data_IF_940775100791
#
_entry.id   IF_940775100791
#
_cell.length_a   1.000
_cell.length_b   1.000
_cell.length_c   1.000
_cell.angle_alpha   90.00
_cell.angle_beta   90.00
_cell.angle_gamma   90.00
#
_symmetry.space_group_name_H-M   'P 1'
#
loop_
_entity.id
_entity.type
_entity.pdbx_description
1 polymer ?
#
# COMPACT_ATOMS: atom_id res chain seq x y z
N UNK A 1 -4.48 15.23 13.47
CA UNK A 1 -5.20 15.80 12.42
C UNK A 1 -3.91 15.49 11.72
N UNK A 2 -3.27 14.24 11.32
CA UNK A 2 -2.53 13.86 10.21
C UNK A 2 -2.90 14.46 8.89
N UNK A 3 -3.79 14.97 8.49
CA UNK A 3 -3.59 14.75 6.71
C UNK A 3 -2.94 15.94 5.89
N UNK A 4 -1.65 16.42 6.18
CA UNK A 4 -0.99 17.72 5.49
C UNK A 4 0.56 17.45 5.54
N UNK A 5 1.30 16.26 6.07
CA UNK A 5 2.73 16.27 6.36
C UNK A 5 3.46 15.04 5.73
N UNK A 6 3.13 14.59 4.76
CA UNK A 6 3.80 13.44 3.80
C UNK A 6 4.40 14.44 2.45
N UNK A 7 5.33 15.49 2.84
CA UNK A 7 5.51 16.40 1.55
C UNK A 7 6.60 15.58 0.54
N UNK A 8 6.22 15.41 -1.09
CA UNK A 8 6.53 14.54 -1.74
C UNK A 8 5.46 13.10 -2.01
N UNK A 9 4.62 12.81 -1.34
CA UNK A 9 3.72 11.72 -1.41
C UNK A 9 2.42 11.56 -2.03
N UNK A 10 1.83 11.07 -3.17
CA UNK A 10 0.96 11.39 -3.99
C UNK A 10 -0.04 10.47 -3.58
N UNK A 11 -1.23 10.79 -3.02
CA UNK A 11 -2.49 9.66 -2.48
C UNK A 11 -3.62 9.90 -3.77
N UNK A 12 -3.76 8.60 -4.41
CA UNK A 12 -4.87 8.88 -5.55
C UNK A 12 -5.81 7.37 -5.38
N UNK A 13 -7.32 7.28 -5.96
CA UNK A 13 -8.03 6.12 -5.94
C UNK A 13 -7.34 5.40 -6.90
N UNK A 14 -7.69 4.37 -6.76
CA UNK A 14 -7.39 2.47 -7.90
C UNK A 14 -8.99 2.14 -7.95
N UNK A 15 -8.87 1.97 -9.60
CA UNK A 15 -10.02 1.39 -9.85
C UNK A 15 -9.56 0.66 -10.94
N UNK A 16 -9.40 -0.64 -10.87
CA UNK A 16 -9.41 -1.74 -12.24
C UNK A 16 -10.18 -2.96 -12.10
N UNK A 17 -9.55 -4.10 -12.94
CA UNK A 17 -10.09 -5.12 -13.01
C UNK A 17 -9.85 -6.36 -11.90
N UNK A 18 -8.34 -5.65 -11.17
CA UNK A 18 -7.95 -5.83 -9.69
C UNK A 18 -9.12 -5.72 -8.60
N UNK A 19 -9.35 -4.50 -8.56
CA UNK A 19 -10.60 -4.02 -7.63
C UNK A 19 -10.21 -2.51 -7.44
N UNK A 20 -10.97 -2.48 -6.37
CA UNK A 20 -11.09 -0.56 -5.78
C UNK A 20 -10.43 -0.40 -4.47
N UNK A 21 -9.76 0.56 -4.55
CA UNK A 21 -9.32 1.07 -3.37
C UNK A 21 -8.31 2.57 -3.60
N UNK A 22 -7.17 2.55 -2.89
CA UNK A 22 -6.05 3.68 -2.87
C UNK A 22 -4.89 3.34 -3.43
N UNK A 23 -3.83 4.01 -3.85
CA UNK A 23 -2.48 3.76 -3.39
C UNK A 23 -2.41 5.09 -3.24
N UNK A 24 -1.03 5.57 -2.70
CA UNK A 24 -0.29 6.11 -2.14
C UNK A 24 1.31 5.81 -2.73
N UNK A 25 2.00 6.73 -2.88
CA UNK A 25 3.40 6.72 -3.69
C UNK A 25 4.28 8.15 -3.69
N UNK A 26 5.89 7.87 -4.04
CA UNK A 26 6.73 8.64 -3.94
C UNK A 26 8.10 8.44 -5.04
N UNK A 27 8.24 9.14 -5.26
CA UNK A 27 9.57 9.43 -6.21
C UNK A 27 10.42 10.07 -5.31
N UNK A 28 11.57 9.54 -5.22
CA UNK A 28 12.77 10.23 -4.24
C UNK A 28 14.01 9.95 -5.19
N UNK A 29 14.98 10.98 -5.25
CA UNK A 29 16.09 11.78 -6.43
C UNK A 29 17.21 11.46 -5.27
N UNK A 30 18.69 10.20 -5.57
CA UNK A 30 19.94 10.43 -5.19
C UNK A 30 20.48 11.08 -5.91
N UNK A 31 21.60 11.56 -5.76
CA UNK A 31 22.93 11.41 -6.17
C UNK A 31 24.18 10.74 -5.35
N UNK A 32 24.18 9.83 -6.07
CA UNK A 32 25.79 8.67 -5.90
C UNK A 32 26.87 9.28 -6.78
N UNK A 33 27.81 9.33 -5.62
CA UNK A 33 29.14 9.34 -6.02
C UNK A 33 30.07 8.84 -7.72
N UNK A 34 29.31 7.59 -7.42
CA UNK A 34 29.91 6.05 -8.85
C UNK A 34 28.96 6.35 -9.20
N UNK A 35 27.38 6.47 -9.19
CA UNK A 35 26.42 6.31 -9.97
C UNK A 35 25.78 6.65 -10.74
N UNK A 36 26.25 8.23 -10.25
CA UNK A 36 25.52 9.45 -10.69
C UNK A 36 23.86 9.18 -9.96
N UNK A 37 23.00 9.94 -10.91
CA UNK A 37 21.67 10.09 -10.81
C UNK A 37 20.74 9.11 -10.13
N UNK A 38 20.67 8.68 -9.27
CA UNK A 38 19.72 7.73 -8.85
C UNK A 38 17.92 7.70 -8.44
N UNK A 39 17.11 7.20 -8.89
CA UNK A 39 15.83 6.98 -8.69
C UNK A 39 14.98 6.27 -8.29
N UNK A 40 14.74 6.38 -6.69
CA UNK A 40 13.45 5.42 -6.29
C UNK A 40 12.42 5.79 -5.87
N UNK A 41 11.41 4.77 -6.27
CA UNK A 41 10.16 4.83 -5.84
C UNK A 41 9.58 4.19 -4.66
N UNK A 42 8.40 4.37 -4.31
CA UNK A 42 8.21 4.08 -3.06
C UNK A 42 6.64 3.59 -2.90
N UNK A 43 5.60 2.84 -2.79
CA UNK A 43 4.35 3.04 -3.13
C UNK A 43 3.77 1.92 -2.17
N UNK A 44 2.61 2.26 -1.41
CA UNK A 44 1.32 1.34 -1.56
C UNK A 44 -0.07 1.08 -1.82
N UNK A 45 -0.31 0.34 -2.58
CA UNK A 45 -1.35 -0.20 -2.98
C UNK A 45 -2.72 -1.12 -2.44
N UNK A 46 -3.46 -0.51 -1.75
CA UNK A 46 -4.67 -1.34 -1.44
C UNK A 46 -5.64 -1.60 -2.14
N UNK A 47 -6.57 -2.60 -2.24
CA UNK A 47 -7.67 -2.88 -2.86
C UNK A 47 -8.27 -3.64 -2.39
N UNK A 48 -9.75 -3.48 -2.50
CA UNK A 48 -10.70 -4.66 -2.23
C UNK A 48 -11.26 -5.37 -3.51
N UNK A 49 -10.66 -6.51 -3.67
CA UNK A 49 -11.06 -7.38 -4.95
C UNK A 49 -12.64 -7.17 -5.09
N UNK A 50 -12.72 -7.53 -6.17
CA UNK A 50 -14.38 -8.21 -7.06
C UNK A 50 -14.68 -9.11 -6.30
N UNK A 51 -16.13 -9.48 -5.99
CA UNK A 51 -16.64 -10.38 -5.71
C UNK A 51 -15.96 -12.14 -6.27
N UNK A 52 -15.68 -13.06 -5.45
CA UNK A 52 -15.47 -14.06 -6.69
C UNK A 52 -15.99 -15.44 -6.24
N UNK A 53 -16.19 -16.28 -6.65
CA UNK A 53 -16.85 -17.96 -7.18
C UNK A 53 -17.03 -18.22 -5.54
N UNK A 54 -16.10 -18.05 -4.16
CA UNK A 54 -15.34 -18.76 -2.97
C UNK A 54 -16.37 -17.07 -2.09
N UNK A 55 -17.31 -16.11 -2.47
CA UNK A 55 -17.91 -15.62 -1.91
C UNK A 55 -17.44 -14.80 -0.69
N UNK A 56 -15.98 -14.37 -0.45
CA UNK A 56 -15.41 -13.79 -0.12
C UNK A 56 -15.55 -12.38 -0.13
N UNK A 57 -15.32 -11.18 1.39
CA UNK A 57 -14.48 -10.13 1.29
C UNK A 57 -13.03 -10.35 1.23
N UNK A 58 -12.24 -9.48 0.45
CA UNK A 58 -10.73 -9.68 0.37
C UNK A 58 -10.53 -8.59 0.17
N UNK A 59 -9.64 -8.06 0.89
CA UNK A 59 -8.19 -6.82 0.80
C UNK A 59 -7.28 -7.31 0.59
N UNK A 60 -6.67 -6.79 -0.20
CA UNK A 60 -5.10 -6.71 -1.27
C UNK A 60 -4.20 -5.89 -0.70
N UNK A 61 -3.10 -5.56 -0.22
CA UNK A 61 -2.07 -5.20 -0.88
C UNK A 61 -0.97 -5.24 -1.21
N UNK A 62 0.13 -4.54 -1.61
CA UNK A 62 1.15 -4.40 -2.17
C UNK A 62 2.12 -2.73 -1.50
N UNK A 63 2.62 -3.79 -1.26
CA UNK A 63 3.91 -2.34 -0.80
C UNK A 63 5.46 -2.75 -1.42
N UNK A 64 6.02 -1.54 -1.85
CA UNK A 64 7.43 -1.46 -2.23
C UNK A 64 8.01 0.04 -1.69
N UNK A 65 9.26 -0.19 -1.02
CA UNK A 65 10.01 0.85 -0.39
C UNK A 65 11.32 0.86 -1.40
N UNK A 66 11.78 2.10 -1.96
CA UNK A 66 12.98 2.20 -2.69
C UNK A 66 13.42 1.06 -4.01
N UNK A 67 12.54 1.19 -4.24
CA UNK A 67 12.22 0.07 -5.53
C UNK A 67 12.43 -1.46 -5.10
N UNK A 68 12.25 -1.70 -3.62
CA UNK A 68 12.13 -3.14 -3.17
C UNK A 68 10.75 -3.24 -2.97
N UNK A 69 10.46 -4.79 -3.34
CA UNK A 69 8.98 -4.99 -2.96
C UNK A 69 9.37 -5.49 -1.71
N UNK A 70 8.07 -5.00 -0.33
CA UNK A 70 8.62 -5.42 0.59
C UNK A 70 7.52 -6.58 1.25
N UNK A 71 6.34 -6.36 1.27
CA UNK A 71 5.19 -6.98 1.19
C UNK A 71 3.81 -6.95 -0.18
N UNK A 72 3.35 -8.49 -0.11
CA UNK A 72 1.99 -8.10 -1.00
C UNK A 72 1.45 -9.54 -0.61
N UNK A 73 0.21 -9.25 0.04
CA UNK A 73 -0.90 -9.57 0.98
C UNK A 73 -2.14 -9.84 0.83
N UNK A 74 -3.11 -10.34 0.97
CA UNK A 74 -4.43 -10.24 1.41
C UNK A 74 -5.16 -11.06 2.80
N UNK A 75 -5.87 -10.01 2.65
CA UNK A 75 -6.70 -10.52 4.56
C UNK A 75 -8.32 -10.72 3.50
N UNK A 76 -8.55 -12.10 3.85
CA UNK A 76 -10.10 -12.30 3.49
C UNK A 76 -11.02 -12.75 4.42
N UNK A 77 -12.26 -12.70 4.41
CA UNK A 77 -13.43 -13.76 5.01
C UNK A 77 -14.55 -13.73 4.28
N UNK A 78 -15.45 -14.91 4.84
CA UNK A 78 -16.93 -15.25 3.75
C UNK A 78 -17.51 -14.17 4.25
N UNK A 79 -18.29 -13.72 3.05
CA UNK A 79 -18.84 -12.44 3.25
C UNK A 79 -19.99 -12.50 4.28
N UNK A 80 -20.86 -13.74 4.66
CA UNK A 80 -21.88 -14.35 5.62
C UNK A 80 -20.83 -13.87 6.79
N UNK A 81 -19.71 -14.07 7.13
CA UNK A 81 -19.10 -13.89 8.57
C UNK A 81 -17.71 -12.52 8.77
N UNK A 82 -18.31 -11.69 7.91
CA UNK A 82 -17.38 -10.66 7.66
C UNK A 82 -17.20 -9.66 9.25
N UNK A 83 -16.29 -9.50 9.96
CA UNK A 83 -16.32 -8.40 10.91
C UNK A 83 -14.88 -7.18 10.05
N UNK A 84 -16.08 -6.10 10.01
CA UNK A 84 -15.54 -4.99 9.28
C UNK A 84 -14.27 -4.64 10.10
N UNK A 85 -14.68 -4.84 11.43
CA UNK A 85 -13.25 -3.93 12.44
C UNK A 85 -11.79 -4.64 12.02
N UNK A 86 -11.73 -6.13 12.00
CA UNK A 86 -10.96 -6.50 11.36
C UNK A 86 -9.93 -6.05 10.19
N UNK A 87 -10.93 -5.89 8.88
CA UNK A 87 -10.42 -5.21 7.87
C UNK A 87 -10.01 -3.67 7.78
N UNK A 88 -10.48 -3.35 9.12
CA UNK A 88 -9.96 -2.14 9.30
C UNK A 88 -8.59 -1.89 9.96
N UNK A 89 -8.51 -2.77 11.18
CA UNK A 89 -7.25 -2.99 12.02
C UNK A 89 -5.97 -4.18 10.42
N UNK A 90 -6.04 -4.60 9.73
CA UNK A 90 -5.57 -4.20 8.84
C UNK A 90 -4.96 -3.41 7.67
N UNK A 91 -5.55 -2.45 7.44
CA UNK A 91 -5.94 -1.03 6.80
C UNK A 91 -4.14 -0.99 7.65
N UNK A 92 -5.07 -0.32 9.34
CA UNK A 92 -4.26 0.73 10.10
C UNK A 92 -2.75 -0.22 10.11
N UNK A 93 -2.66 -1.74 10.00
CA UNK A 93 -1.52 -2.27 10.14
C UNK A 93 -0.49 -2.22 9.46
N UNK A 94 -0.95 -2.37 8.09
CA UNK A 94 -0.30 -2.38 6.57
C UNK A 94 0.01 -0.97 6.57
N UNK A 95 -0.50 0.16 6.89
CA UNK A 95 -0.18 1.74 6.37
C UNK A 95 0.98 1.78 7.88
N UNK A 96 0.44 1.47 8.62
CA UNK A 96 1.93 1.23 9.60
C UNK A 96 3.25 0.62 9.25
N UNK A 97 2.85 -0.55 8.99
CA UNK A 97 4.29 -1.01 8.59
C UNK A 97 4.71 -0.38 7.10
N UNK A 98 4.44 -0.02 6.60
CA UNK A 98 4.98 0.84 5.17
C UNK A 98 5.43 2.08 5.66
N UNK A 99 4.94 2.91 6.90
CA UNK A 99 5.50 3.87 6.82
C UNK A 99 6.69 3.98 7.58
N UNK A 100 6.82 2.90 8.64
CA UNK A 100 8.03 2.20 9.14
C UNK A 100 9.40 2.24 8.84
N UNK A 101 8.59 0.94 7.49
CA UNK A 101 9.62 0.52 6.61
C UNK A 101 10.19 2.02 5.71
N UNK A 102 9.07 2.22 5.34
CA UNK A 102 9.82 3.68 4.62
C UNK A 102 11.11 4.28 5.28
N UNK A 103 10.76 5.25 6.23
CA UNK A 103 11.52 5.72 7.36
C UNK A 103 12.45 5.11 7.82
N UNK A 104 12.99 3.56 7.71
CA UNK A 104 13.65 2.68 8.51
C UNK A 104 15.20 2.76 7.08
N UNK A 105 14.59 2.94 5.70
CA UNK A 105 15.02 2.94 4.39
C UNK A 105 15.85 4.05 4.09
N UNK A 106 15.22 4.93 4.86
CA UNK A 106 15.61 6.85 4.43
C UNK A 106 17.54 6.50 5.06
#
# INVERSE_FOLDING_TARGET
ALPRHFPGFTLGPVVNDRGWGTAISRDDLEIDAERGRVNYFSRLEMLVRPISEYFVLELAAKATVRNKEFFNRSHFQRLAEVDITSFIEMIDLWVLEFAERYAASR
#
